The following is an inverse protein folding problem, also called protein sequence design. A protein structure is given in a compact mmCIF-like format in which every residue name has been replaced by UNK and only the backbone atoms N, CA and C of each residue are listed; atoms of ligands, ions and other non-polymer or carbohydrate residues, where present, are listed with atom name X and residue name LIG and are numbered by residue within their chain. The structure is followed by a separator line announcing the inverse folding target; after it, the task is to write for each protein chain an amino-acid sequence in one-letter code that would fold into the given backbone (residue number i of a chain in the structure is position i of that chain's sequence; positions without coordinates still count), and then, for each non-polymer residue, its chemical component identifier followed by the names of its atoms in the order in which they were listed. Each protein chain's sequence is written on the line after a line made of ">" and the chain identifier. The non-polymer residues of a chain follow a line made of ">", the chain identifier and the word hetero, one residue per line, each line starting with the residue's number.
data_IF_551360024755
#
_entry.id   IF_551360024755
#
_cell.length_a   1.000
_cell.length_b   1.000
_cell.length_c   1.000
_cell.angle_alpha   90.00
_cell.angle_beta   90.00
_cell.angle_gamma   90.00
#
_symmetry.space_group_name_H-M   'P 1'
#
loop_
_entity.id
_entity.type
_entity.pdbx_description
1 polymer ?
#
# COMPACT_ATOMS: atom_id res chain seq x y z
N UNK A 1 12.56 6.78 21.64
CA UNK A 1 12.42 5.92 20.23
C UNK A 1 11.32 6.40 19.64
N UNK A 2 11.71 7.38 18.53
CA UNK A 2 10.85 8.35 17.91
C UNK A 2 9.82 7.01 16.89
N UNK A 3 8.94 7.68 16.45
CA UNK A 3 8.03 7.34 15.32
C UNK A 3 8.89 6.50 14.21
N UNK A 4 9.71 7.22 13.47
CA UNK A 4 10.24 6.41 12.75
C UNK A 4 11.23 5.49 12.75
N UNK A 5 11.90 5.94 14.60
CA UNK A 5 13.17 4.38 14.73
C UNK A 5 12.18 3.24 14.99
N UNK A 6 10.50 3.28 15.58
CA UNK A 6 10.04 2.62 16.23
C UNK A 6 9.48 1.64 15.03
N UNK A 7 8.78 2.11 13.74
CA UNK A 7 8.84 1.59 12.42
C UNK A 7 9.86 1.11 11.50
N UNK A 8 10.87 1.74 11.76
CA UNK A 8 12.00 0.53 10.95
C UNK A 8 12.35 -0.61 11.73
N UNK A 9 12.55 -0.50 13.40
CA UNK A 9 12.60 -1.34 14.32
C UNK A 9 11.70 -2.78 13.98
N UNK A 10 10.18 -2.11 13.85
CA UNK A 10 8.84 -3.18 13.67
C UNK A 10 9.44 -3.96 12.26
N UNK A 11 9.83 -2.93 11.06
CA UNK A 11 9.81 -3.65 9.66
C UNK A 11 11.02 -4.82 9.60
N UNK A 12 12.18 -4.71 11.14
CA UNK A 12 13.35 -6.05 11.47
C UNK A 12 13.19 -6.60 12.22
N UNK A 13 11.47 -7.17 12.64
CA UNK A 13 11.22 -7.66 13.57
C UNK A 13 11.67 -7.49 15.23
N UNK A 14 12.21 -6.19 15.53
CA UNK A 14 12.32 -6.70 16.71
C UNK A 14 11.08 -5.81 17.88
N UNK A 15 11.90 -6.62 19.35
CA UNK A 15 10.98 -5.75 19.82
C UNK A 15 10.64 -4.39 19.80
N UNK A 16 9.74 -3.70 20.51
CA UNK A 16 9.19 -2.33 20.42
C UNK A 16 8.10 -2.06 21.67
N UNK A 17 8.35 -1.29 21.74
CA UNK A 17 7.40 -0.89 23.06
C UNK A 17 5.74 -0.89 22.52
N UNK A 18 5.49 -0.92 21.81
CA UNK A 18 4.22 -1.02 21.22
C UNK A 18 4.02 -1.58 19.70
N UNK A 19 2.96 -1.92 18.71
CA UNK A 19 2.93 -1.62 17.28
C UNK A 19 3.38 -0.79 17.16
N UNK A 20 3.74 -0.87 15.18
CA UNK A 20 3.38 0.18 14.56
C UNK A 20 2.07 0.44 14.15
N UNK A 21 1.92 1.97 14.15
CA UNK A 21 0.71 2.87 13.45
C UNK A 21 0.75 2.95 11.76
N UNK A 22 0.05 2.96 11.39
CA UNK A 22 -0.39 3.31 10.10
C UNK A 22 -1.64 3.61 9.10
N UNK A 23 -2.16 4.84 9.62
CA UNK A 23 -3.22 4.94 8.46
C UNK A 23 -3.04 5.36 7.13
N UNK A 24 -3.76 4.56 6.10
CA UNK A 24 -3.16 4.56 4.47
C UNK A 24 -4.57 5.74 4.15
N UNK A 25 -4.42 6.90 4.86
CA UNK A 25 -4.55 7.89 4.40
C UNK A 25 -5.04 8.62 2.69
N UNK A 26 -5.02 7.97 1.80
CA UNK A 26 -4.54 8.05 0.33
C UNK A 26 -5.59 9.51 0.18
N UNK A 27 -6.93 9.18 -0.66
CA UNK A 27 -7.81 9.96 -0.90
C UNK A 27 -8.65 10.62 0.29
N UNK A 28 -8.51 9.84 0.91
CA UNK A 28 -9.32 10.25 2.60
C UNK A 28 -8.22 12.00 3.25
N UNK A 29 -7.11 12.08 2.87
CA UNK A 29 -6.31 13.01 3.40
C UNK A 29 -6.52 14.76 2.39
N UNK A 30 -7.17 14.12 1.55
CA UNK A 30 -7.71 16.34 0.80
C UNK A 30 -8.73 16.76 1.71
N UNK A 31 -9.56 15.61 2.62
CA UNK A 31 -10.86 15.99 2.77
C UNK A 31 -10.54 16.90 4.29
N UNK A 32 -9.71 16.25 5.16
CA UNK A 32 -8.80 17.41 5.93
C UNK A 32 -8.56 18.74 5.46
N UNK A 33 -8.36 18.97 5.01
CA UNK A 33 -8.21 20.40 4.30
C UNK A 33 -9.40 20.69 3.25
N UNK A 34 -10.38 20.02 2.80
CA UNK A 34 -11.63 20.35 2.20
C UNK A 34 -11.45 20.29 1.02
N UNK A 35 -10.23 19.94 0.10
CA UNK A 35 -10.24 19.49 -1.06
C UNK A 35 -11.06 18.47 -1.88
N UNK A 36 -10.78 18.69 -3.17
CA UNK A 36 -11.23 16.97 -3.59
C UNK A 36 -10.32 16.18 -3.56
N UNK A 37 -10.44 15.04 -3.77
CA UNK A 37 -8.88 13.93 -3.99
C UNK A 37 -8.61 14.65 -5.47
N UNK A 38 -9.45 14.91 -6.51
CA UNK A 38 -8.89 15.28 -7.58
C UNK A 38 -8.38 16.39 -7.85
N UNK A 39 -8.12 17.25 -7.19
CA UNK A 39 -7.65 18.85 -6.73
C UNK A 39 -6.10 18.62 -5.77
N UNK A 40 -6.17 17.13 -4.54
CA UNK A 40 -5.29 16.79 -4.22
C UNK A 40 -3.89 16.42 -5.09
N UNK A 41 -4.60 15.45 -5.71
CA UNK A 41 -3.44 14.41 -6.82
C UNK A 41 -3.13 15.04 -7.72
N UNK A 42 -3.51 16.54 -8.39
CA UNK A 42 -3.18 16.96 -9.34
C UNK A 42 -2.47 18.24 -8.46
N UNK A 43 -2.59 18.70 -7.62
CA UNK A 43 -1.35 19.81 -6.84
C UNK A 43 -0.58 19.17 -6.15
N UNK A 44 0.94 19.87 -6.20
CA UNK A 44 2.35 19.38 -5.27
C UNK A 44 2.09 20.53 -3.65
N UNK A 45 1.18 21.23 -3.73
CA UNK A 45 0.81 22.36 -3.07
C UNK A 45 -0.28 21.55 -1.58
N UNK A 46 -1.26 20.97 -2.40
CA UNK A 46 -2.67 20.44 -1.69
C UNK A 46 -2.17 19.21 -0.95
N UNK A 47 -1.29 18.36 -1.96
CA UNK A 47 -1.26 16.89 -1.75
C UNK A 47 -0.40 17.06 -0.58
N UNK A 48 0.91 17.96 -0.21
CA UNK A 48 1.81 18.40 1.13
C UNK A 48 0.92 18.80 2.14
N UNK A 49 0.68 19.91 1.73
CA UNK A 49 -0.72 20.05 2.85
C UNK A 49 -1.83 19.12 3.60
N UNK A 50 -2.48 17.98 2.83
CA UNK A 50 -2.98 17.12 2.95
C UNK A 50 -2.34 16.31 3.95
N UNK A 51 -1.30 15.92 3.80
CA UNK A 51 -0.10 15.18 4.21
C UNK A 51 0.36 15.04 5.54
N UNK A 52 0.48 16.52 5.49
CA UNK A 52 1.29 17.38 6.90
C UNK A 52 0.36 17.31 7.91
N UNK A 53 -1.21 17.35 7.50
CA UNK A 53 -2.38 17.17 8.24
C UNK A 53 -2.74 16.00 8.84
N UNK A 54 -2.40 15.01 7.95
CA UNK A 54 -2.60 13.17 8.16
C UNK A 54 -1.43 13.24 9.66
N UNK A 55 -0.15 13.46 9.16
CA UNK A 55 0.63 13.50 10.36
C UNK A 55 -0.06 14.24 11.51
N UNK A 56 -0.19 15.61 11.60
CA UNK A 56 -0.71 16.41 12.59
C UNK A 56 -2.13 15.48 13.68
N UNK A 57 -2.98 15.08 12.86
CA UNK A 57 -3.64 14.77 13.44
C UNK A 57 -4.09 13.27 13.48
N UNK A 58 -3.30 12.12 13.51
CA UNK A 58 -3.61 10.78 13.17
C UNK A 58 -1.74 10.63 13.83
N UNK A 59 -0.61 11.44 14.06
CA UNK A 59 0.33 11.00 14.99
C UNK A 59 0.88 9.49 14.35
N UNK A 60 0.92 9.34 13.07
CA UNK A 60 1.52 8.01 12.25
C UNK A 60 3.33 7.80 13.07
N UNK A 61 3.40 6.35 12.69
CA UNK A 61 4.49 5.97 12.67
C UNK A 61 5.31 5.93 11.32
N UNK A 62 4.62 5.80 10.03
CA UNK A 62 4.58 5.35 8.83
C UNK A 62 3.20 5.91 8.63
N UNK A 63 3.64 7.54 7.18
CA UNK A 63 3.09 8.12 6.46
C UNK A 63 3.31 8.26 4.81
N UNK A 64 2.01 7.75 4.59
CA UNK A 64 1.32 7.31 3.33
C UNK A 64 1.72 8.24 2.10
N UNK A 65 2.58 9.02 1.98
CA UNK A 65 2.74 10.11 1.24
C UNK A 65 2.43 9.65 -0.18
N UNK A 66 1.30 9.02 -0.95
CA UNK A 66 0.68 8.77 -1.87
C UNK A 66 -0.07 6.99 -1.97
N UNK A 67 -1.11 7.38 -2.21
CA UNK A 67 -1.93 6.36 -2.27
C UNK A 67 -2.94 6.01 -3.96
N UNK A 68 -2.16 6.09 -4.62
CA UNK A 68 -2.74 6.02 -6.31
C UNK A 68 -1.78 5.35 -7.12
N UNK A 69 -2.61 4.07 -7.55
CA UNK A 69 -2.07 2.85 -8.55
C UNK A 69 -2.10 3.39 -10.19
N UNK A 70 -2.37 4.73 -10.38
CA UNK A 70 -2.74 4.74 -11.47
C UNK A 70 -2.12 6.20 -12.37
N UNK A 71 -0.62 6.29 -11.59
CA UNK A 71 0.15 7.10 -12.20
C UNK A 71 1.11 6.38 -13.06
N UNK A 72 1.61 5.13 -13.15
CA UNK A 72 2.32 4.81 -13.86
C UNK A 72 1.35 4.43 -15.21
N UNK A 73 0.21 3.48 -15.01
CA UNK A 73 -1.00 3.36 -16.17
C UNK A 73 -0.79 4.94 -16.93
N UNK A 74 -1.35 5.68 -15.89
CA UNK A 74 -1.64 7.22 -16.99
C UNK A 74 -0.07 7.45 -17.70
N UNK A 75 1.01 7.36 -17.30
CA UNK A 75 2.37 7.98 -18.49
C UNK A 75 2.70 6.40 -19.50
N UNK A 76 1.70 4.76 -19.12
CA UNK A 76 2.08 4.20 -19.93
C UNK A 76 0.64 4.13 -20.77
N UNK A 77 0.29 5.30 -20.83
CA UNK A 77 -1.19 5.50 -22.01
C UNK A 77 -2.54 5.12 -21.56
N UNK A 78 -2.64 4.81 -20.44
CA UNK A 78 -4.05 4.21 -20.13
C UNK A 78 -4.72 5.72 -19.50
N UNK A 79 -5.92 5.84 -20.40
CA UNK A 79 -6.39 7.05 -19.95
C UNK A 79 -7.26 6.95 -18.27
N UNK A 80 -7.69 8.36 -18.07
CA UNK A 80 -7.98 8.04 -16.04
C UNK A 80 -9.54 8.34 -16.32
N UNK A 81 -10.19 8.19 -15.42
CA UNK A 81 -11.16 8.86 -14.84
C UNK A 81 -11.43 8.99 -13.45
N UNK A 82 -11.15 10.47 -13.34
CA UNK A 82 -11.29 11.28 -11.84
C UNK A 82 -12.63 10.79 -11.29
N UNK A 83 -12.56 10.85 -9.69
CA UNK A 83 -13.52 11.46 -8.97
C UNK A 83 -13.00 12.34 -7.52
N UNK A 84 -13.90 12.70 -6.72
CA UNK A 84 -13.81 14.10 -6.41
C UNK A 84 -13.70 13.34 -4.61
N UNK A 85 -13.62 12.07 -4.36
CA UNK A 85 -13.78 11.19 -3.25
C UNK A 85 -12.89 9.90 -3.15
N UNK A 86 -12.36 9.86 -4.06
CA UNK A 86 -11.39 8.51 -4.49
C UNK A 86 -10.43 8.92 -5.33
N UNK A 87 -9.21 7.94 -5.38
CA UNK A 87 -8.45 8.01 -6.34
C UNK A 87 -9.07 7.66 -7.74
N UNK A 88 -8.09 8.08 -8.72
CA UNK A 88 -8.43 7.87 -10.13
C UNK A 88 -8.61 6.54 -10.80
N UNK A 89 -9.77 6.03 -11.93
CA UNK A 89 -9.28 4.44 -11.87
C UNK A 89 -9.05 4.83 -13.77
N UNK A 90 -8.54 3.58 -13.93
CA UNK A 90 -8.59 3.11 -15.72
C UNK A 90 -9.45 3.42 -16.33
N UNK A 91 -9.42 3.97 -17.18
CA UNK A 91 -10.59 4.06 -18.14
C UNK A 91 -10.56 3.27 -20.04
N UNK A 92 -9.10 3.37 -19.96
CA UNK A 92 -8.55 2.49 -21.14
C UNK A 92 -7.52 1.19 -21.09
N UNK A 93 -7.16 0.75 -21.78
CA UNK A 93 -6.25 -0.31 -21.85
C UNK A 93 -5.40 -0.35 -23.05
N UNK A 94 -3.91 0.43 -23.35
CA UNK A 94 -3.13 0.68 -24.16
C UNK A 94 -2.55 -1.24 -25.07
N UNK A 95 -3.31 -2.05 -24.06
CA UNK A 95 -2.53 -3.58 -24.86
C UNK A 95 -3.88 -4.43 -25.19
N UNK A 96 -5.34 -3.43 -25.36
CA UNK A 96 -6.51 -3.97 -25.25
C UNK A 96 -6.53 -4.36 -27.08
N UNK A 97 -6.90 -5.76 -27.37
CA UNK A 97 -6.59 -6.08 -28.51
C UNK A 97 -8.74 -6.69 -28.56
N UNK A 98 -8.60 -6.39 -30.40
CA UNK A 98 -9.67 -7.21 -31.05
C UNK A 98 -9.40 -8.36 -30.97
N UNK A 99 -10.71 -9.18 -30.86
CA UNK A 99 -10.52 -10.82 -30.99
C UNK A 99 -10.33 -11.45 -32.29
N UNK A 100 -8.44 -12.32 -32.59
CA UNK A 100 -7.70 -12.31 -32.84
C UNK A 100 -6.75 -11.61 -33.03
N UNK A 101 -6.19 -10.99 -32.78
CA UNK A 101 -5.11 -10.05 -32.67
C UNK A 101 -3.96 -10.19 -31.38
N UNK A 102 -2.59 -10.27 -31.82
CA UNK A 102 -1.62 -10.78 -30.71
C UNK A 102 -1.32 -9.43 -29.72
N UNK A 103 -1.63 -9.19 -28.65
CA UNK A 103 -0.74 -7.90 -28.02
C UNK A 103 0.71 -8.28 -28.47
N UNK A 104 1.38 -6.98 -28.17
CA UNK A 104 2.56 -6.27 -28.18
C UNK A 104 3.52 -6.00 -26.50
N UNK A 105 4.18 -6.04 -26.14
CA UNK A 105 4.63 -6.17 -24.87
C UNK A 105 5.55 -4.52 -25.52
N UNK A 106 5.17 -4.02 -24.96
CA UNK A 106 5.67 -2.05 -24.86
C UNK A 106 7.44 -1.95 -24.63
N UNK A 107 7.89 -1.03 -25.92
CA UNK A 107 9.03 -1.35 -25.57
C UNK A 107 10.03 -1.02 -24.38
N UNK A 108 11.23 -1.48 -24.20
CA UNK A 108 11.61 0.12 -22.77
C UNK A 108 12.17 0.83 -22.44
N UNK A 109 11.73 1.68 -24.43
CA UNK A 109 12.15 2.69 -24.47
C UNK A 109 11.04 3.79 -24.12
N UNK A 110 9.43 3.43 -23.70
CA UNK A 110 8.76 3.92 -23.03
C UNK A 110 8.27 3.93 -21.83
N UNK A 111 9.34 3.17 -20.74
CA UNK A 111 9.49 3.15 -19.32
C UNK A 111 9.53 4.45 -18.67
N UNK A 112 8.90 4.51 -17.55
CA UNK A 112 8.35 5.99 -17.08
C UNK A 112 9.56 6.91 -16.93
N UNK A 113 9.52 8.45 -17.34
CA UNK A 113 10.46 9.26 -17.07
C UNK A 113 10.24 9.49 -15.94
N UNK A 114 11.31 10.20 -15.18
CA UNK A 114 11.65 11.79 -14.18
C UNK A 114 10.39 12.71 -14.15
N UNK A 115 10.24 13.08 -15.39
CA UNK A 115 9.32 14.11 -15.95
C UNK A 115 8.21 13.79 -16.65
N UNK A 116 7.70 12.60 -16.32
CA UNK A 116 6.39 11.97 -17.01
C UNK A 116 5.60 12.12 -16.32
N UNK A 117 4.46 12.39 -16.71
CA UNK A 117 2.89 12.73 -16.14
C UNK A 117 2.80 13.34 -15.02
N UNK A 118 2.32 12.97 -13.80
CA UNK A 118 2.59 13.30 -12.29
C UNK A 118 3.32 12.87 -11.73
N UNK A 119 4.58 12.04 -12.00
CA UNK A 119 5.64 11.89 -11.46
C UNK A 119 6.59 13.05 -10.87
N UNK A 120 6.55 14.27 -11.73
CA UNK A 120 7.36 15.20 -11.12
C UNK A 120 6.27 15.59 -9.59
N UNK A 121 4.84 16.04 -9.75
CA UNK A 121 4.30 16.86 -8.73
C UNK A 121 4.38 16.28 -7.95
N UNK A 122 4.24 14.38 -7.74
CA UNK A 122 4.28 13.54 -6.24
C UNK A 122 5.74 13.79 -5.66
N UNK A 123 6.53 13.76 -6.68
CA UNK A 123 7.92 13.72 -6.14
C UNK A 123 8.38 15.26 -5.54
N UNK A 124 7.84 16.15 -5.64
CA UNK A 124 7.92 16.97 -5.09
C UNK A 124 7.04 17.65 -3.72
N UNK A 125 5.85 16.98 -3.40
CA UNK A 125 5.27 16.86 -2.76
C UNK A 125 5.97 15.89 -1.77
N UNK A 126 6.78 14.93 -1.83
CA UNK A 126 7.49 13.62 -0.98
C UNK A 126 8.71 14.44 -0.53
N UNK A 127 9.41 15.37 -1.15
CA UNK A 127 10.79 16.35 -0.74
C UNK A 127 9.53 17.12 0.11
N UNK A 128 8.69 17.82 0.17
CA UNK A 128 8.53 18.80 0.95
C UNK A 128 8.26 17.99 2.55
N UNK A 129 7.61 16.96 1.90
CA UNK A 129 6.72 16.42 3.43
C UNK A 129 7.82 16.00 4.11
N UNK A 130 9.25 14.98 3.19
CA UNK A 130 10.41 14.60 3.65
C UNK A 130 11.44 15.83 5.01
N UNK A 131 11.16 16.93 4.16
CA UNK A 131 12.02 17.96 4.69
C UNK A 131 10.81 18.36 6.35
N UNK A 132 9.56 18.02 6.25
CA UNK A 132 9.05 18.76 7.22
C UNK A 132 8.93 17.43 8.75
N UNK A 133 8.93 16.22 7.60
CA UNK A 133 8.48 15.39 9.13
C UNK A 133 9.52 13.98 8.87
N UNK A 134 10.41 14.08 7.94
CA UNK A 134 11.08 12.81 7.83
C UNK A 134 12.25 12.43 8.39
N UNK A 135 12.36 13.34 9.60
CA UNK A 135 13.61 13.33 10.88
C UNK A 135 12.91 11.88 11.24
N UNK A 136 11.46 12.30 11.81
CA UNK A 136 10.79 11.68 13.16
C UNK A 136 9.68 10.83 12.35
N UNK A 137 9.31 10.69 11.32
CA UNK A 137 7.89 9.83 10.94
C UNK A 137 8.92 9.00 9.51
N UNK A 138 8.56 7.99 9.57
CA UNK A 138 8.52 6.87 8.15
C UNK A 138 7.97 7.42 7.12
N UNK A 139 8.68 7.48 6.10
CA UNK A 139 7.97 8.18 4.81
C UNK A 139 7.26 6.80 3.79
N UNK A 140 6.21 6.66 3.65
CA UNK A 140 6.06 5.39 2.49
C UNK A 140 5.82 5.34 1.23
N UNK A 141 6.29 5.66 0.11
CA UNK A 141 6.12 5.77 -1.50
C UNK A 141 5.03 4.31 -1.66
N UNK A 142 4.10 4.63 -2.43
CA UNK A 142 2.96 3.44 -2.59
C UNK A 142 3.50 3.08 -4.28
N UNK A 143 3.58 1.98 -5.01
CA UNK A 143 3.77 2.13 -6.60
C UNK A 143 2.82 1.05 -7.03
N UNK A 144 2.25 0.85 -7.85
CA UNK A 144 1.73 -0.22 -8.69
C UNK A 144 2.42 -1.75 -8.50
N UNK A 145 1.88 -2.68 -8.14
CA UNK A 145 2.66 -4.01 -8.28
C UNK A 145 2.40 -4.16 -9.79
N UNK A 146 3.48 -5.05 -10.38
CA UNK A 146 3.54 -5.52 -11.67
C UNK A 146 2.38 -6.29 -12.13
N UNK A 147 1.99 -6.85 -11.49
CA UNK A 147 0.55 -7.70 -12.06
C UNK A 147 -0.63 -6.90 -12.39
N UNK A 148 -0.92 -6.18 -11.10
CA UNK A 148 -2.02 -4.90 -11.33
C UNK A 148 -1.59 -3.98 -12.38
N UNK A 149 -0.09 -3.60 -12.45
CA UNK A 149 -0.13 -2.95 -13.64
C UNK A 149 -0.38 -3.82 -15.13
N UNK A 150 0.20 -4.71 -14.94
CA UNK A 150 -0.03 -5.65 -16.25
C UNK A 150 -1.61 -5.26 -16.75
N UNK A 151 -2.29 -5.69 -15.60
CA UNK A 151 -3.75 -5.41 -15.93
C UNK A 151 -4.56 -4.19 -16.05
N UNK A 152 -3.79 -3.02 -15.76
CA UNK A 152 -4.31 -1.69 -16.10
C UNK A 152 -3.72 -1.36 -17.94
N UNK A 153 -2.36 -1.94 -17.94
CA UNK A 153 -2.57 -2.01 -19.68
C UNK A 153 -3.04 -2.65 -20.53
N UNK A 154 -3.46 -4.29 -20.37
CA UNK A 154 -3.60 -5.47 -21.27
C UNK A 154 -5.71 -5.56 -20.40
N UNK A 155 -5.75 -5.02 -19.78
CA UNK A 155 -7.39 -5.41 -19.09
C UNK A 155 -7.42 -6.82 -18.37
N UNK A 156 -8.79 -7.24 -18.69
CA UNK A 156 -9.17 -8.63 -17.78
C UNK A 156 -8.49 -8.98 -18.75
N UNK A 157 -8.08 -8.99 -19.66
CA UNK A 157 -7.71 -10.23 -20.92
C UNK A 157 -6.11 -10.93 -19.83
N UNK A 158 -5.74 -10.04 -19.32
CA UNK A 158 -4.48 -10.97 -18.69
C UNK A 158 -5.09 -11.95 -18.38
N UNK A 159 -5.98 -12.17 -17.28
CA UNK A 159 -6.42 -13.98 -17.00
C UNK A 159 -6.62 -14.90 -17.98
N UNK A 160 -6.82 -14.76 -19.27
CA UNK A 160 -6.49 -15.42 -20.27
C UNK A 160 -5.80 -15.98 -20.92
N UNK A 161 -5.05 -14.49 -21.30
CA UNK A 161 -3.48 -14.56 -21.36
C UNK A 161 -2.53 -15.43 -21.07
N UNK A 162 -2.78 -16.11 -19.15
CA UNK A 162 -1.91 -16.65 -18.33
C UNK A 162 -2.44 -17.98 -18.65
N UNK A 163 -3.70 -18.32 -19.50
CA UNK A 163 -3.87 -19.73 -19.68
C UNK A 163 -3.44 -20.31 -21.44
N UNK A 164 -3.45 -18.83 -22.31
CA UNK A 164 -3.34 -19.31 -23.42
C UNK A 164 -1.56 -18.71 -24.16
N UNK A 165 -1.13 -17.65 -23.50
CA UNK A 165 0.40 -17.46 -23.98
C UNK A 165 1.38 -16.94 -23.06
N UNK A 166 1.43 -18.09 -22.06
CA UNK A 166 2.03 -17.37 -20.89
C UNK A 166 3.24 -16.65 -21.31
N UNK A 167 4.57 -16.52 -22.21
CA UNK A 167 5.50 -16.03 -22.85
C UNK A 167 5.02 -14.45 -22.85
N UNK A 168 3.72 -14.40 -23.37
CA UNK A 168 3.24 -13.13 -23.59
C UNK A 168 3.34 -12.15 -22.04
N UNK A 169 2.78 -13.31 -20.80
CA UNK A 169 2.57 -12.53 -19.51
C UNK A 169 3.58 -12.42 -19.02
N UNK A 170 4.94 -13.58 -19.16
CA UNK A 170 6.35 -13.41 -18.62
C UNK A 170 6.77 -12.16 -19.09
N UNK A 171 7.06 -11.59 -20.47
CA UNK A 171 7.65 -10.31 -21.10
C UNK A 171 6.73 -9.25 -20.37
N UNK A 172 4.95 -9.42 -20.18
CA UNK A 172 4.45 -7.95 -19.89
C UNK A 172 4.91 -7.69 -18.47
N UNK A 173 5.00 -8.69 -17.36
CA UNK A 173 5.29 -8.61 -16.26
C UNK A 173 7.06 -8.24 -16.12
N UNK A 174 7.68 -8.66 -17.32
CA UNK A 174 9.62 -8.12 -16.97
C UNK A 174 9.38 -6.79 -17.38
N UNK A 175 8.39 -6.33 -18.41
CA UNK A 175 8.34 -4.75 -18.49
C UNK A 175 7.95 -4.56 -17.43
N UNK A 176 6.69 -4.68 -16.63
CA UNK A 176 5.82 -4.16 -15.57
C UNK A 176 7.00 -3.43 -14.25
N UNK A 177 7.68 -4.90 -14.06
CA UNK A 177 8.78 -5.15 -12.91
C UNK A 177 9.63 -3.87 -13.38
N UNK A 178 10.38 -3.53 -14.30
CA UNK A 178 11.01 -2.65 -14.91
C UNK A 178 10.23 -1.21 -14.25
N UNK A 179 9.37 -0.59 -14.64
CA UNK A 179 8.78 -0.14 -14.62
C UNK A 179 8.00 0.57 -13.18
N UNK A 180 7.79 -0.34 -12.62
CA UNK A 180 7.75 -0.21 -10.48
C UNK A 180 9.43 -0.63 -10.17
N UNK A 181 10.92 -0.86 -10.56
CA UNK A 181 11.86 -0.39 -10.09
C UNK A 181 12.13 1.25 -10.84
N UNK A 182 11.89 1.81 -11.85
CA UNK A 182 11.55 3.06 -12.07
C UNK A 182 10.97 3.96 -10.95
N UNK A 183 9.88 3.79 -10.53
CA UNK A 183 9.15 4.23 -10.03
C UNK A 183 9.93 4.54 -8.47
N UNK A 184 10.32 3.08 -7.82
CA UNK A 184 10.68 2.89 -6.69
C UNK A 184 11.71 3.61 -6.89
N UNK A 185 12.93 4.16 -7.72
CA UNK A 185 13.55 4.66 -7.73
C UNK A 185 13.67 6.48 -7.51
N UNK A 186 12.59 6.93 -8.02
CA UNK A 186 11.78 7.85 -8.38
C UNK A 186 11.94 8.62 -6.85
N UNK A 187 10.68 7.26 -5.93
CA UNK A 187 10.37 7.64 -4.79
C UNK A 187 10.95 7.82 -3.30
N UNK A 188 12.20 6.76 -3.52
CA UNK A 188 13.41 6.61 -2.82
C UNK A 188 14.27 8.19 -3.15
N UNK A 189 14.42 8.27 -3.98
CA UNK A 189 15.05 9.71 -4.43
C UNK A 189 14.56 11.10 -3.78
N UNK A 190 13.11 11.28 -3.88
CA UNK A 190 12.55 11.41 -3.02
C UNK A 190 12.41 11.93 -1.45
N UNK A 191 13.06 10.98 -0.84
CA UNK A 191 13.25 10.24 0.36
C UNK A 191 12.50 9.77 1.16
N UNK A 192 11.67 8.67 0.57
CA UNK A 192 10.93 7.92 0.64
C UNK A 192 11.82 6.50 1.73
N UNK A 193 11.36 6.61 2.76
CA UNK A 193 11.59 5.34 3.45
C UNK A 193 11.25 3.98 3.21
N UNK A 194 10.38 3.43 2.88
CA UNK A 194 9.72 2.39 2.44
C UNK A 194 9.20 2.83 1.30
N UNK A 195 8.91 1.55 0.42
CA UNK A 195 8.38 1.32 -1.11
C UNK A 195 7.70 0.47 -0.79
N UNK A 196 5.73 0.30 -1.00
CA UNK A 196 5.20 -0.27 -0.63
C UNK A 196 4.38 -1.08 -2.17
N UNK A 197 4.58 -1.48 -2.33
CA UNK A 197 4.25 -2.23 -3.26
C UNK A 197 2.75 -2.96 -3.80
N UNK A 198 2.05 -2.29 -4.46
CA UNK A 198 0.62 -2.74 -3.68
C UNK A 198 -0.21 -3.32 -5.48
N UNK A 199 -0.61 -4.50 -5.32
CA UNK A 199 -0.86 -5.32 -5.90
C UNK A 199 -2.19 -5.78 -5.28
N UNK A 200 -3.07 -5.68 -5.63
CA UNK A 200 -4.77 -6.48 -4.99
C UNK A 200 -4.93 -7.47 -6.32
N UNK A 201 -4.42 -7.28 -7.20
CA UNK A 201 -4.48 -8.52 -8.46
C UNK A 201 -4.32 -9.93 -7.95
N UNK A 202 -2.80 -10.36 -6.68
CA UNK A 202 -2.60 -11.30 -6.74
C UNK A 202 -3.41 -11.99 -5.53
N UNK A 203 -4.52 -11.27 -4.79
CA UNK A 203 -5.69 -12.05 -4.09
C UNK A 203 -6.54 -13.16 -5.14
N UNK A 204 -6.16 -12.37 -6.07
CA UNK A 204 -7.14 -13.30 -7.78
C UNK A 204 -6.78 -14.66 -8.51
N UNK A 205 -5.21 -14.59 -7.71
CA UNK A 205 -4.34 -15.87 -8.40
C UNK A 205 -4.22 -16.80 -7.70
N UNK A 206 -4.20 -18.07 -7.83
CA UNK A 206 -3.79 -19.14 -7.26
C UNK A 206 -2.42 -18.90 -6.70
N UNK A 207 -1.94 -19.83 -5.93
CA UNK A 207 -0.52 -19.88 -5.16
C UNK A 207 0.65 -20.20 -6.84
N UNK A 208 0.16 -21.38 -7.68
CA UNK A 208 0.43 -22.26 -8.84
C UNK A 208 1.04 -21.06 -9.57
N UNK A 209 0.00 -20.56 -10.05
CA UNK A 209 -0.03 -18.83 -10.80
C UNK A 209 0.79 -17.61 -10.69
N UNK A 210 0.99 -17.71 -8.96
CA UNK A 210 1.87 -16.65 -8.09
C UNK A 210 3.23 -17.63 -8.60
N UNK A 211 3.61 -18.62 -8.31
CA UNK A 211 4.70 -19.03 -8.00
C UNK A 211 5.19 -18.67 -9.49
N UNK A 212 4.81 -19.10 -10.32
CA UNK A 212 4.82 -19.33 -12.09
C UNK A 212 5.26 -17.61 -12.70
N UNK A 213 4.24 -16.65 -12.30
CA UNK A 213 4.23 -15.43 -13.11
C UNK A 213 5.02 -14.59 -12.22
N UNK A 214 4.86 -14.48 -10.84
CA UNK A 214 4.76 -13.32 -10.18
C UNK A 214 5.72 -13.54 -9.35
N UNK A 215 6.31 -14.69 -8.64
CA UNK A 215 7.54 -14.82 -7.54
C UNK A 215 8.74 -14.00 -8.17
N UNK A 216 9.42 -14.19 -9.30
CA UNK A 216 10.47 -13.87 -9.27
C UNK A 216 10.81 -12.45 -10.06
N UNK A 217 9.31 -11.62 -10.64
CA UNK A 217 9.41 -10.49 -10.60
C UNK A 217 9.52 -9.03 -9.43
N UNK A 218 8.39 -10.14 -8.07
CA UNK A 218 8.01 -9.59 -6.82
C UNK A 218 10.03 -9.29 -6.65
N UNK A 219 10.07 -10.96 -6.63
CA UNK A 219 11.84 -10.76 -6.05
C UNK A 219 12.68 -9.93 -6.12
N UNK A 220 13.01 -9.48 -7.58
CA UNK A 220 13.95 -8.55 -8.55
C UNK A 220 13.40 -7.12 -7.60
N UNK A 221 12.31 -7.03 -8.10
CA UNK A 221 11.75 -5.75 -7.65
C UNK A 221 12.21 -5.46 -5.52
N UNK A 222 11.73 -6.40 -5.38
CA UNK A 222 11.99 -6.56 -3.67
C UNK A 222 13.49 -6.27 -3.31
N UNK A 223 14.44 -6.74 -4.34
CA UNK A 223 15.69 -6.99 -3.92
C UNK A 223 16.43 -5.65 -4.91
N UNK A 224 15.99 -5.08 -5.85
CA UNK A 224 16.11 -3.40 -6.50
C UNK A 224 15.57 -2.69 -5.06
N UNK A 225 14.86 -2.45 -4.48
CA UNK A 225 14.34 -1.81 -3.59
C UNK A 225 15.60 -1.05 -2.75
N UNK A 226 15.72 -2.68 -2.28
CA UNK A 226 16.88 -2.62 -0.70
C UNK A 226 17.87 -2.64 -1.19
N UNK A 227 18.48 -2.98 -1.94
CA UNK A 227 19.89 -2.40 -2.92
C UNK A 227 20.25 -0.23 -3.52
N UNK A 228 18.56 -0.13 -3.37
CA UNK A 228 18.88 1.62 -3.16
C UNK A 228 18.78 2.43 -2.11
N UNK A 229 18.78 0.97 -0.59
CA UNK A 229 18.09 1.23 0.64
C UNK A 229 17.45 1.90 1.13
N UNK A 230 15.93 1.61 0.66
CA UNK A 230 14.58 1.54 1.43
C UNK A 230 14.43 -0.11 1.24
N UNK A 231 12.74 0.44 2.36
CA UNK A 231 12.51 -1.38 2.91
C UNK A 231 11.53 -1.25 2.10
N UNK A 232 11.42 -2.77 1.66
CA UNK A 232 10.17 -3.17 0.72
C UNK A 232 8.44 -3.56 1.84
N UNK A 233 7.50 -3.26 1.17
CA UNK A 233 6.36 -3.83 2.04
C UNK A 233 5.41 -4.21 0.79
N UNK A 234 4.90 -5.56 0.80
CA UNK A 234 4.17 -6.09 -0.38
C UNK A 234 2.48 -5.72 0.12
N UNK A 235 1.87 -5.07 -0.78
CA UNK A 235 0.38 -4.76 0.19
C UNK A 235 -0.48 -5.28 -0.83
N UNK A 236 -1.45 -6.36 -0.35
CA UNK A 236 -2.35 -6.67 -0.78
C UNK A 236 -3.54 -6.43 -0.64
N UNK A 237 -4.48 -5.74 -1.08
CA UNK A 237 -6.25 -5.92 -0.93
C UNK A 237 -6.73 -6.81 -1.22
N UNK A 238 -7.94 -7.58 -0.67
CA UNK A 238 -8.69 -8.50 -1.07
C UNK A 238 -8.01 -9.89 -0.18
N UNK A 239 -9.13 -11.31 -0.49
CA UNK A 239 -8.29 -12.24 0.24
C UNK A 239 -7.07 -12.92 -0.19
N UNK A 240 -6.04 -12.33 0.21
CA UNK A 240 -4.67 -13.24 -0.24
C UNK A 240 -4.09 -13.76 0.94
N UNK A 241 -5.03 -14.63 1.39
CA UNK A 241 -4.97 -16.13 2.49
C UNK A 241 -3.83 -16.91 2.14
N UNK A 242 -4.44 -17.44 0.65
CA UNK A 242 -3.68 -18.73 0.12
C UNK A 242 -2.19 -18.07 -0.62
N UNK A 243 -2.23 -17.20 -0.83
CA UNK A 243 -0.51 -16.47 -1.31
C UNK A 243 0.60 -15.65 -0.07
N UNK A 244 0.25 -15.59 1.11
CA UNK A 244 0.77 -14.74 1.98
C UNK A 244 2.32 -15.76 2.14
N UNK A 245 2.51 -17.08 2.24
CA UNK A 245 3.92 -17.92 1.84
C UNK A 245 4.17 -17.34 1.02
N UNK A 246 3.97 -17.78 -0.20
CA UNK A 246 4.75 -17.34 -1.16
C UNK A 246 5.01 -15.71 -1.45
N UNK A 247 4.32 -14.78 -1.21
CA UNK A 247 4.62 -13.62 -0.81
C UNK A 247 6.06 -13.52 0.27
N UNK A 248 6.29 -14.50 1.34
CA UNK A 248 6.72 -14.11 2.17
C UNK A 248 8.19 -14.25 1.72
N UNK A 249 8.26 -15.55 0.47
CA UNK A 249 9.77 -15.72 -0.21
C UNK A 249 9.54 -15.22 -0.82
N UNK A 250 9.02 -14.13 -1.24
CA UNK A 250 9.73 -13.10 -2.36
C UNK A 250 11.10 -12.11 -1.73
N UNK A 251 10.74 -12.35 -0.28
CA UNK A 251 12.03 -11.05 0.12
C UNK A 251 11.61 -9.91 1.03
N UNK A 252 10.47 -9.64 1.00
CA UNK A 252 10.21 -8.73 1.06
C UNK A 252 10.39 -8.02 2.79
N UNK A 253 10.35 -7.02 3.39
CA UNK A 253 10.38 -6.78 4.84
C UNK A 253 9.35 -6.91 5.43
N UNK A 254 8.03 -6.43 4.81
CA UNK A 254 6.81 -6.35 5.49
C UNK A 254 5.45 -6.97 4.66
N UNK A 255 4.39 -6.98 4.82
CA UNK A 255 3.11 -7.80 4.27
C UNK A 255 2.34 -6.83 4.56
N UNK A 256 1.35 -6.10 4.18
CA UNK A 256 0.22 -5.57 4.47
C UNK A 256 -1.07 -5.72 3.76
N UNK A 257 -2.00 -6.26 4.54
CA UNK A 257 -3.85 -7.05 3.97
C UNK A 257 -5.02 -6.30 4.48
N UNK A 258 -5.62 -6.28 4.44
CA UNK A 258 -7.08 -5.94 4.14
C UNK A 258 -7.75 -6.82 5.26
N UNK A 259 -9.19 -6.71 5.18
CA UNK A 259 -9.98 -7.11 6.44
C UNK A 259 -10.43 -8.83 5.86
N UNK A 260 -10.01 -8.67 4.70
CA UNK A 260 -10.56 -10.63 4.32
C UNK A 260 -9.70 -11.37 4.20
N UNK A 261 -8.49 -11.13 4.62
CA UNK A 261 -7.45 -11.84 5.53
C UNK A 261 -7.60 -12.04 6.73
N UNK A 262 -7.52 -13.66 7.38
CA UNK A 262 -7.43 -13.92 9.10
C UNK A 262 -6.35 -13.65 9.52
N UNK A 263 -6.53 -12.44 10.36
CA UNK A 263 -4.86 -11.79 10.59
C UNK A 263 -3.75 -12.60 11.30
N UNK A 264 -4.14 -13.22 12.73
CA UNK A 264 -3.67 -14.03 13.23
C UNK A 264 -2.88 -15.30 12.80
N UNK A 265 -3.30 -15.95 11.71
CA UNK A 265 -2.75 -16.59 11.15
C UNK A 265 -1.88 -16.53 10.19
N UNK A 266 -2.22 -15.80 9.36
CA UNK A 266 -1.30 -15.13 8.48
C UNK A 266 0.14 -14.76 9.12
N UNK A 267 0.06 -13.92 10.33
CA UNK A 267 1.04 -13.51 10.78
C UNK A 267 2.01 -14.46 11.84
N UNK A 268 1.17 -15.49 12.03
CA UNK A 268 1.89 -16.65 12.39
C UNK A 268 3.16 -17.05 11.45
N UNK A 269 2.49 -17.15 10.14
CA UNK A 269 3.14 -17.63 8.76
C UNK A 269 4.16 -16.62 8.49
N UNK A 270 4.22 -15.08 8.20
CA UNK A 270 4.92 -14.26 8.25
C UNK A 270 5.97 -14.09 9.29
N UNK A 271 5.69 -14.79 10.81
CA UNK A 271 6.78 -15.17 11.85
C UNK A 271 7.82 -15.85 11.41
N UNK A 272 7.29 -16.86 10.29
CA UNK A 272 8.47 -17.76 10.35
C UNK A 272 9.60 -17.43 9.41
N UNK A 273 8.96 -16.58 8.75
CA UNK A 273 10.28 -15.92 7.74
C UNK A 273 10.40 -14.32 7.53
N UNK A 274 10.12 -14.21 9.12
CA UNK A 274 11.11 -12.95 9.51
C UNK A 274 10.70 -11.81 8.49
N UNK A 275 8.62 -11.69 8.10
CA UNK A 275 8.23 -10.35 7.75
C UNK A 275 7.82 -10.04 8.91
N UNK A 276 7.82 -8.92 8.94
CA UNK A 276 6.85 -7.63 9.25
C UNK A 276 5.39 -8.09 8.84
N UNK A 277 4.35 -7.73 9.39
CA UNK A 277 2.95 -8.34 9.43
C UNK A 277 2.07 -6.81 9.63
N UNK A 278 1.46 -6.33 8.81
CA UNK A 278 0.87 -5.13 9.00
C UNK A 278 -1.17 -5.39 8.43
N UNK A 279 -1.73 -4.36 8.77
CA UNK A 279 -3.45 -4.43 8.31
C UNK A 279 -4.31 -4.37 10.33
N UNK A 280 -5.34 -4.85 10.13
CA UNK A 280 -6.50 -4.80 8.71
C UNK A 280 -7.71 -4.30 9.03
N UNK A 281 -7.68 -3.04 9.85
CA UNK A 281 -8.89 -2.83 10.28
C UNK A 281 -9.78 -2.59 9.06
N UNK A 282 -10.93 -2.92 9.40
CA UNK A 282 -11.92 -3.65 8.46
C UNK A 282 -12.38 -1.51 8.00
N UNK A 283 -12.09 -1.67 6.62
CA UNK A 283 -12.65 -0.19 6.22
C UNK A 283 -14.24 0.19 6.53
N UNK A 284 -14.83 -0.59 5.62
CA UNK A 284 -16.63 -0.32 5.72
C UNK A 284 -16.99 -0.60 6.93
N UNK A 285 -17.04 -1.71 7.86
CA UNK A 285 -17.70 -1.83 8.47
C UNK A 285 -17.44 -1.83 10.14
N UNK A 286 -16.25 -1.32 10.39
CA UNK A 286 -15.90 -0.76 11.66
C UNK A 286 -15.27 0.72 11.32
N UNK A 287 -14.37 1.09 10.18
CA UNK A 287 -14.07 2.37 10.10
C UNK A 287 -15.10 3.53 9.63
N UNK A 288 -16.13 3.17 8.20
CA UNK A 288 -16.83 4.10 7.89
C UNK A 288 -17.98 3.79 8.96
N UNK A 289 -18.70 2.93 9.08
CA UNK A 289 -20.43 2.47 9.80
C UNK A 289 -19.87 2.32 11.64
N UNK A 290 -19.07 2.39 12.17
CA UNK A 290 -18.87 1.71 13.44
C UNK A 290 -18.57 3.17 14.19
N UNK A 291 -18.84 3.01 15.38
CA UNK A 291 -18.36 4.01 16.28
C UNK A 291 -16.96 3.98 16.61
N UNK A 292 -16.50 5.35 17.02
CA UNK A 292 -15.28 5.43 17.72
C UNK A 292 -14.86 4.67 18.68
N UNK A 293 -15.88 3.86 19.12
CA UNK A 293 -15.57 2.91 20.21
C UNK A 293 -15.40 1.44 19.71
N UNK A 294 -16.28 1.22 18.65
CA UNK A 294 -16.34 -0.16 18.09
C UNK A 294 -14.78 -0.22 17.38
N UNK A 295 -13.66 1.25 16.95
CA UNK A 295 -12.58 1.54 16.53
C UNK A 295 -12.05 0.90 17.09
N UNK A 296 -11.77 1.68 19.08
CA UNK A 296 -11.00 1.24 19.71
C UNK A 296 -10.87 0.00 20.02
N UNK A 297 -11.96 -0.44 20.13
CA UNK A 297 -12.24 -1.90 20.62
C UNK A 297 -11.91 -3.21 19.49
N UNK A 298 -12.05 -2.57 18.21
CA UNK A 298 -11.38 -3.44 17.14
C UNK A 298 -9.96 -3.58 17.36
N UNK A 299 -8.94 -2.43 17.65
CA UNK A 299 -7.81 -2.39 17.74
C UNK A 299 -6.98 -3.16 18.91
N UNK A 300 -7.61 -3.01 20.29
CA UNK A 300 -7.64 -3.80 21.07
C UNK A 300 -7.44 -5.14 21.02
N UNK A 301 -8.79 -5.43 20.80
CA UNK A 301 -8.80 -7.15 20.35
C UNK A 301 -7.76 -7.41 19.53
N UNK A 302 -7.41 -6.78 18.21
CA UNK A 302 -6.75 -7.19 17.32
C UNK A 302 -4.95 -7.35 18.15
N UNK A 303 -4.68 -6.35 18.52
CA UNK A 303 -3.29 -6.39 19.38
C UNK A 303 -3.31 -7.35 20.53
N UNK A 304 -4.57 -7.56 21.28
CA UNK A 304 -4.12 -9.04 22.11
C UNK A 304 -4.55 -10.21 22.05
N UNK A 305 -5.26 -10.40 20.52
CA UNK A 305 -5.20 -11.67 19.95
C UNK A 305 -3.37 -12.04 19.17
N UNK A 306 -2.85 -11.22 18.98
CA UNK A 306 -1.32 -11.54 18.65
C UNK A 306 -0.01 -11.88 19.66
N UNK A 307 0.11 -12.94 19.72
CA UNK A 307 1.02 -13.43 20.94
C UNK A 307 2.06 -12.79 20.40
N UNK A 308 3.14 -13.27 19.37
CA UNK A 308 4.32 -12.46 18.82
C UNK A 308 4.15 -10.75 18.43
N UNK A 309 4.40 -10.25 19.53
CA UNK A 309 4.38 -8.60 18.36
C UNK A 309 5.33 -8.04 18.02
N UNK A 310 6.62 -8.44 17.88
CA UNK A 310 7.51 -8.02 16.56
C UNK A 310 7.22 -8.18 15.45
N UNK A 311 7.25 -7.47 14.42
CA UNK A 311 6.79 -7.05 13.19
C UNK A 311 5.44 -6.94 13.09
N UNK A 312 4.42 -6.69 14.20
CA UNK A 312 3.26 -6.07 14.60
C UNK A 312 3.17 -4.73 13.97
N UNK A 313 2.24 -4.34 12.88
CA UNK A 313 1.70 -3.48 12.38
C UNK A 313 0.38 -3.25 12.39
N UNK A 314 -0.27 -2.41 13.42
CA UNK A 314 -1.86 -2.15 13.31
C UNK A 314 -2.01 -0.94 12.04
N UNK A 315 -2.49 -1.18 10.97
CA UNK A 315 -2.92 -0.43 10.28
C UNK A 315 -4.26 -0.64 9.29
N UNK A 316 -4.80 0.12 8.94
CA UNK A 316 -6.37 0.68 8.18
C UNK A 316 -5.87 -0.81 6.81
N UNK A 317 -7.27 -1.49 6.52
CA UNK A 317 -7.36 -2.84 5.54
C UNK A 317 -6.66 -2.51 4.44
N UNK A 318 -6.80 -1.09 3.75
CA UNK A 318 -6.45 -0.62 2.66
C UNK A 318 -6.57 1.15 2.61
N UNK A 319 -6.78 1.67 1.52
CA UNK A 319 -6.88 3.15 1.17
C UNK A 319 -8.52 3.38 2.24
N UNK A 320 -8.38 4.71 3.10
CA UNK A 320 -8.85 4.78 4.02
C UNK A 320 -10.33 5.73 2.81
N UNK A 321 -11.38 4.98 3.07
CA UNK A 321 -12.87 5.76 2.50
C UNK A 321 -12.89 6.83 3.00
N UNK A 322 -13.33 7.84 2.12
CA UNK A 322 -13.38 9.40 2.22
C UNK A 322 -14.41 9.56 3.10
N UNK A 323 -15.46 8.66 2.84
CA UNK A 323 -16.52 9.19 4.04
C UNK A 323 -16.03 9.02 5.43
N UNK A 324 -15.05 8.34 6.14
CA UNK A 324 -14.59 7.83 7.37
C UNK A 324 -14.75 8.74 8.21
N UNK A 325 -15.33 8.90 9.46
CA UNK A 325 -15.56 9.84 10.81
C UNK A 325 -14.32 10.07 11.36
N UNK A 326 -13.78 11.17 11.31
CA UNK A 326 -12.24 11.68 11.91
C UNK A 326 -12.12 10.69 13.31
N UNK A 327 -13.27 11.20 14.24
CA UNK A 327 -12.97 10.30 15.59
C UNK A 327 -13.13 8.71 15.21
N UNK A 328 -13.11 8.16 14.12
CA UNK A 328 -12.99 6.71 14.34
C UNK A 328 -12.27 6.43 14.26
N UNK A 329 -10.96 7.45 12.83
CA UNK A 329 -9.54 6.70 12.83
C UNK A 329 -8.80 7.39 14.10
N UNK A 330 -8.92 8.49 14.73
CA UNK A 330 -8.67 9.03 16.23
C UNK A 330 -8.48 8.09 17.33
N UNK A 331 -9.79 7.24 17.39
CA UNK A 331 -10.09 6.03 17.98
C UNK A 331 -9.24 4.89 17.82
N UNK A 332 -8.93 4.78 16.37
CA UNK A 332 -7.43 3.92 16.58
C UNK A 332 -6.24 4.35 17.11
N UNK A 333 -5.59 5.35 16.12
CA UNK A 333 -4.85 6.13 16.92
C UNK A 333 -4.00 5.88 18.09
N UNK A 334 -5.52 6.09 18.81
CA UNK A 334 -5.55 6.04 20.50
C UNK A 334 -5.44 4.59 21.11
N UNK A 335 -5.97 3.72 20.47
CA UNK A 335 -6.04 2.34 20.95
C UNK A 335 -4.51 2.08 20.23
N UNK A 336 -3.87 1.92 19.88
CA UNK A 336 -2.39 1.81 19.36
C UNK A 336 -1.46 2.16 20.07
N UNK A 337 -1.51 3.63 19.98
CA UNK A 337 -0.42 4.46 20.96
C UNK A 337 -0.72 4.21 22.63
N UNK A 338 -1.65 4.12 23.10
CA UNK A 338 -2.25 4.06 24.54
C UNK A 338 -2.89 2.83 24.51
N UNK A 339 -2.60 2.05 24.31
CA UNK A 339 -3.43 0.33 24.29
C UNK A 339 -3.61 0.16 25.50
N UNK A 340 -3.27 0.22 26.82
CA UNK A 340 -3.46 -0.25 27.96
C UNK A 340 -4.46 0.38 28.74
N UNK A 341 -4.60 2.21 28.42
CA UNK A 341 -5.59 3.43 28.95
C UNK A 341 -6.61 2.90 28.10
N UNK A 342 -6.78 2.52 26.41
CA UNK A 342 -7.90 2.35 25.76
C UNK A 342 -8.48 0.59 26.29
N UNK A 343 -7.68 0.00 26.38
CA UNK A 343 -7.94 -1.41 27.09
C UNK A 343 -9.36 -1.51 27.99
N UNK A 344 -9.08 -0.85 29.51
CA UNK A 344 -9.74 -0.38 30.24
C UNK A 344 -11.40 0.46 29.80
N UNK A 345 -10.61 1.40 28.49
CA UNK A 345 -12.17 2.09 28.57
C UNK A 345 -13.32 1.29 27.58
N UNK A 346 -12.79 0.46 26.68
CA UNK A 346 -13.74 -0.98 25.91
C UNK A 346 -13.88 -1.92 26.79
N UNK A 347 -13.14 -2.34 27.75
CA UNK A 347 -13.28 -4.00 28.37
C UNK A 347 -14.85 -3.90 28.67
N UNK A 348 -15.93 -3.35 28.70
CA UNK A 348 -16.90 -3.48 29.30
C UNK A 348 -18.20 -3.42 27.68
N UNK A 349 -17.71 -2.75 27.13
CA UNK A 349 -17.72 -2.40 25.62
C UNK A 349 -18.46 -3.62 24.76
N UNK A 350 -19.56 -3.61 24.45
CA UNK A 350 -19.99 -4.90 23.47
C UNK A 350 -20.31 -3.87 22.00
N UNK A 351 -19.64 -4.52 21.09
CA UNK A 351 -19.95 -3.75 19.72
C UNK A 351 -21.40 -4.44 19.03
#
# INVERSE_FOLDING_TARGET
>A
MTPKELLLATLKCKPTPRPAWIPFAGAYASRLKGYTATEMFQSADKLTECLLEVNRMFKPDGECCIFDLQIEAEVLGCDLMWADDGPPSVASHPLATEMGDTPVVPCECTLPGPNDGRIPLVCEAMRRVKKEIGDTTALYGLITGPFTLASHLRGTDIFLDMLLDDQFVHDLLDYCYKAACKMAEYFIDAGMDVIAVVDPLISQISTEHFEEFCSEPFTKLFDHIREKGAYSSFFVCGDATRNIEVMCKTGCDSISVDENVNFKPAKEICDKYSVAFGGNIPLTTIMLHGTQMDNMKYCVDLIDSIENKNGLIVATGCDMPYGVPFENTIGCMQAVLQTDEVREMVKDYVA
#
